data_IF_798795376386
#
_entry.id   IF_798795376386
#
_cell.length_a   1.000
_cell.length_b   1.000
_cell.length_c   1.000
_cell.angle_alpha   90.00
_cell.angle_beta   90.00
_cell.angle_gamma   90.00
#
_symmetry.space_group_name_H-M   'P 1'
#
loop_
_entity.id
_entity.type
_entity.pdbx_description
1 polymer ?
#
# COMPACT_ATOMS: atom_id res chain seq x y z
N UNK A 1 14.78 -12.36 19.64
CA UNK A 1 14.09 -12.51 18.20
C UNK A 1 14.54 -11.59 17.46
N UNK A 2 15.57 -11.51 16.76
CA UNK A 2 15.51 -10.40 15.49
C UNK A 2 14.97 -10.39 14.38
N UNK A 3 14.58 -9.73 13.74
CA UNK A 3 13.43 -9.34 12.79
C UNK A 3 14.08 -8.41 12.12
N UNK A 4 13.83 -8.67 10.79
CA UNK A 4 14.53 -7.85 9.65
C UNK A 4 14.02 -6.85 9.34
N UNK A 5 12.23 -7.17 9.15
CA UNK A 5 11.26 -6.04 9.44
C UNK A 5 9.85 -6.62 9.99
N UNK A 6 9.19 -5.47 10.32
CA UNK A 6 7.93 -5.35 11.32
C UNK A 6 6.92 -4.74 10.69
N UNK A 7 5.52 -5.19 10.23
CA UNK A 7 4.77 -4.80 9.18
C UNK A 7 3.30 -4.61 10.24
N UNK A 8 3.02 -3.60 10.34
CA UNK A 8 1.83 -2.45 11.09
C UNK A 8 0.78 -2.50 9.94
N UNK A 9 -0.36 -3.47 10.20
CA UNK A 9 -1.69 -3.08 9.48
C UNK A 9 -2.13 -1.93 10.57
N UNK A 10 -2.55 -0.86 9.91
CA UNK A 10 -3.20 0.23 10.54
C UNK A 10 -4.44 0.36 10.10
N UNK A 11 -5.84 0.87 10.51
CA UNK A 11 -6.43 1.65 10.30
C UNK A 11 -6.85 2.48 9.70
N UNK A 12 -7.63 2.70 7.80
CA UNK A 12 -7.08 3.74 7.14
C UNK A 12 -8.00 5.61 7.85
N UNK A 13 -7.64 5.27 9.55
CA UNK A 13 -8.36 6.51 9.78
C UNK A 13 -7.32 7.48 10.73
N UNK A 14 -7.31 8.34 10.90
CA UNK A 14 -6.28 9.70 11.41
C UNK A 14 -7.17 10.42 12.61
N UNK A 15 -8.48 9.82 12.77
CA UNK A 15 -9.32 10.22 13.70
C UNK A 15 -9.10 9.92 15.12
N UNK A 16 -7.84 8.90 15.24
CA UNK A 16 -7.39 8.40 16.46
C UNK A 16 -6.10 8.45 17.00
N UNK A 17 -5.93 9.31 17.55
CA UNK A 17 -4.23 9.34 18.35
C UNK A 17 -3.19 8.45 17.90
N UNK A 18 -4.01 7.53 18.79
CA UNK A 18 -3.10 5.78 18.67
C UNK A 18 -2.31 5.85 17.44
N UNK A 19 -2.92 5.93 16.09
CA UNK A 19 -2.72 5.96 14.44
C UNK A 19 -1.45 6.42 14.42
N UNK A 20 -1.72 8.04 15.05
CA UNK A 20 -0.66 9.16 14.25
C UNK A 20 0.24 8.71 15.08
N UNK A 21 0.24 8.46 16.12
CA UNK A 21 1.22 8.10 17.37
C UNK A 21 2.41 6.79 16.56
N UNK A 22 1.30 6.14 16.38
CA UNK A 22 2.24 4.69 15.82
C UNK A 22 2.74 5.12 14.11
N UNK A 23 2.06 5.99 13.39
CA UNK A 23 2.42 6.57 12.35
C UNK A 23 3.83 7.05 12.37
N UNK A 24 4.02 8.10 13.11
CA UNK A 24 5.21 8.77 13.83
C UNK A 24 6.83 8.11 14.31
N UNK A 25 5.92 6.89 14.46
CA UNK A 25 7.34 5.76 14.77
C UNK A 25 7.74 5.04 13.75
N UNK A 26 7.28 4.65 12.53
CA UNK A 26 7.71 3.98 11.47
C UNK A 26 8.84 4.41 10.44
N UNK A 27 9.40 3.71 10.13
CA UNK A 27 10.35 4.06 9.43
C UNK A 27 10.24 4.65 7.53
N UNK A 28 8.88 3.35 7.50
CA UNK A 28 8.32 3.90 5.99
C UNK A 28 6.44 3.50 6.15
N UNK A 29 6.12 4.38 5.50
CA UNK A 29 4.96 4.20 5.35
C UNK A 29 4.09 4.26 4.09
N UNK A 30 3.60 2.88 3.79
CA UNK A 30 3.20 2.52 2.38
C UNK A 30 1.45 2.46 2.39
N UNK A 31 1.17 3.60 1.51
CA UNK A 31 -0.20 3.40 1.41
C UNK A 31 -1.04 3.12 0.10
N UNK A 32 -1.56 1.98 -0.13
CA UNK A 32 -2.86 1.71 -0.59
C UNK A 32 -3.79 3.02 -1.71
N UNK A 33 -4.18 3.01 -2.56
CA UNK A 33 -4.84 3.86 -3.46
C UNK A 33 -5.59 2.78 -4.25
N UNK A 34 -6.86 4.10 -5.00
CA UNK A 34 -7.65 3.39 -6.09
C UNK A 34 -7.77 3.90 -7.06
N UNK A 35 -8.21 3.89 -8.05
CA UNK A 35 -8.83 4.76 -9.07
C UNK A 35 -10.78 5.42 -8.75
N UNK A 36 -10.99 4.53 -7.43
CA UNK A 36 -12.21 5.68 -7.37
C UNK A 36 -11.86 6.43 -6.27
N UNK A 37 -12.27 8.02 -7.11
CA UNK A 37 -12.12 9.06 -7.07
C UNK A 37 -12.56 9.14 -5.48
N UNK A 38 -13.70 8.89 -4.72
CA UNK A 38 -13.66 9.16 -3.27
C UNK A 38 -12.89 8.39 -2.29
N UNK A 39 -12.07 7.59 -2.84
CA UNK A 39 -11.09 6.71 -1.87
C UNK A 39 -9.58 7.84 -2.61
N UNK A 40 -9.38 7.80 -3.24
CA UNK A 40 -8.66 8.89 -4.32
C UNK A 40 -8.62 10.30 -3.22
N UNK A 41 -9.35 10.90 -2.83
CA UNK A 41 -8.94 11.36 -2.57
C UNK A 41 -9.34 12.32 -1.07
N UNK A 42 -9.96 11.10 -0.59
CA UNK A 42 -9.75 10.84 0.99
C UNK A 42 -8.51 10.25 1.12
N UNK A 43 -7.72 9.83 0.66
CA UNK A 43 -6.73 9.06 0.93
C UNK A 43 -4.98 10.45 0.55
N UNK A 44 -5.70 10.97 -0.20
CA UNK A 44 -5.02 12.62 -0.44
C UNK A 44 -4.61 13.05 0.11
N UNK A 45 -5.37 13.73 0.81
CA UNK A 45 -5.86 14.26 2.29
C UNK A 45 -5.24 13.72 3.19
N UNK A 46 -5.50 12.65 3.54
CA UNK A 46 -4.48 11.91 4.85
C UNK A 46 -3.15 11.69 4.63
N UNK A 47 -2.55 11.60 3.17
CA UNK A 47 -1.32 11.14 2.96
C UNK A 47 -0.18 13.06 3.13
N UNK A 48 -1.00 13.98 2.77
CA UNK A 48 -0.83 15.44 2.56
C UNK A 48 -0.63 16.21 4.17
N UNK A 49 -1.70 15.72 5.20
CA UNK A 49 -1.84 15.60 6.12
C UNK A 49 -0.99 15.32 6.92
N UNK A 50 -0.44 14.03 6.83
CA UNK A 50 0.92 13.27 7.58
C UNK A 50 2.08 13.77 6.88
N UNK A 51 2.06 14.11 5.78
CA UNK A 51 3.37 14.62 4.94
C UNK A 51 3.58 15.87 5.91
N UNK A 52 2.65 17.14 5.83
CA UNK A 52 3.45 18.40 6.29
C UNK A 52 2.93 17.94 7.67
N UNK A 53 2.41 17.31 8.87
CA UNK A 53 2.54 17.53 10.24
C UNK A 53 3.65 16.62 10.90
N UNK A 54 4.11 15.14 9.96
CA UNK A 54 4.93 14.44 10.49
C UNK A 54 6.20 14.14 9.45
N UNK A 55 6.17 14.41 8.57
CA UNK A 55 7.76 14.51 7.91
C UNK A 55 8.60 15.78 7.44
N UNK A 56 7.51 16.86 6.97
CA UNK A 56 8.22 18.04 7.22
C UNK A 56 8.43 18.55 8.00
N UNK A 57 7.72 18.93 9.29
CA UNK A 57 8.21 19.45 10.22
C UNK A 57 9.16 18.53 11.02
N UNK A 58 10.03 17.34 10.65
CA UNK A 58 10.84 16.72 11.01
C UNK A 58 10.99 16.02 12.35
N UNK A 59 9.82 16.33 12.82
CA UNK A 59 8.87 15.48 14.11
C UNK A 59 8.66 14.11 14.19
N UNK A 60 8.93 13.37 12.86
CA UNK A 60 8.87 11.85 13.04
C UNK A 60 10.09 11.15 12.54
N UNK A 61 10.51 9.73 12.40
CA UNK A 61 11.32 8.59 12.18
C UNK A 61 11.02 8.78 10.78
N UNK A 62 10.13 9.56 10.15
CA UNK A 62 9.76 8.87 8.91
C UNK A 62 10.68 9.06 7.59
N UNK A 63 11.31 7.72 7.09
CA UNK A 63 12.31 8.24 5.94
C UNK A 63 11.43 8.00 4.50
N UNK A 64 10.41 7.47 4.55
CA UNK A 64 9.98 7.63 3.27
C UNK A 64 8.26 7.18 3.35
N UNK A 65 7.48 7.67 2.34
CA UNK A 65 6.12 7.25 2.29
C UNK A 65 5.74 7.61 0.90
N UNK A 66 5.28 6.25 0.51
CA UNK A 66 4.95 5.68 -0.97
C UNK A 66 3.50 5.43 -1.28
N UNK A 67 2.91 5.57 -1.85
CA UNK A 67 1.59 5.07 -2.45
C UNK A 67 1.61 4.03 -3.25
N UNK A 68 1.12 3.20 -3.26
CA UNK A 68 0.65 2.15 -4.41
C UNK A 68 -0.89 1.94 -4.90
N UNK A 69 -0.77 1.46 -6.21
CA UNK A 69 -2.31 1.02 -6.59
C UNK A 69 -2.92 0.02 -6.22
N UNK A 70 -3.90 -0.05 -5.66
CA UNK A 70 -4.58 -1.34 -5.22
C UNK A 70 -5.50 -1.35 -6.53
N UNK A 71 -6.36 -3.20 -6.39
CA UNK A 71 -7.31 -3.08 -7.16
C UNK A 71 -7.62 -2.55 -8.64
N UNK A 72 -6.22 -2.61 -9.13
CA UNK A 72 -6.10 -1.78 -10.74
C UNK A 72 -7.21 -2.85 -12.09
N UNK A 73 -7.92 -1.95 -12.28
CA UNK A 73 -8.63 -3.41 -13.67
C UNK A 73 -8.05 -2.62 -14.47
N UNK A 74 -7.14 -3.78 -15.47
CA UNK A 74 -6.37 -4.00 -16.21
C UNK A 74 -7.83 -3.43 -17.95
N UNK A 75 -9.14 -3.14 -17.82
CA UNK A 75 -10.16 -2.65 -18.98
C UNK A 75 -10.01 -1.35 -18.53
N UNK A 76 -9.63 -0.53 -17.09
CA UNK A 76 -9.50 0.43 -17.15
C UNK A 76 -8.29 1.33 -18.07
N UNK A 77 -8.56 2.39 -18.71
CA UNK A 77 -8.23 3.53 -19.45
C UNK A 77 -6.68 3.89 -18.41
N UNK A 78 -5.41 3.81 -19.28
CA UNK A 78 -4.46 4.49 -18.37
C UNK A 78 -4.50 5.18 -18.15
N UNK A 79 -4.46 6.33 -19.07
CA UNK A 79 -4.86 8.29 -18.87
C UNK A 79 -5.32 8.81 -17.70
N UNK A 80 -6.06 7.26 -17.09
CA UNK A 80 -6.78 7.90 -15.53
C UNK A 80 -6.05 7.46 -14.58
N UNK A 81 -5.05 7.02 -14.37
CA UNK A 81 -3.75 6.52 -14.08
C UNK A 81 -2.60 7.75 -13.74
N UNK A 82 -1.99 7.67 -15.32
CA UNK A 82 -1.44 8.75 -15.52
C UNK A 82 -1.68 10.49 -15.29
N UNK A 83 -2.98 10.81 -14.89
CA UNK A 83 -3.69 12.18 -14.57
C UNK A 83 -3.39 11.90 -13.23
N UNK A 84 -3.79 10.66 -12.36
CA UNK A 84 -4.03 10.80 -11.11
C UNK A 84 -2.35 10.53 -10.06
N UNK A 85 -1.55 9.97 -10.90
CA UNK A 85 0.01 10.23 -10.99
C UNK A 85 0.85 11.78 -11.11
N UNK A 86 0.43 12.22 -12.04
CA UNK A 86 0.55 14.02 -12.56
C UNK A 86 0.35 14.30 -11.11
N UNK A 87 -0.60 14.55 -10.11
CA UNK A 87 -1.31 15.23 -9.66
C UNK A 87 -0.68 14.97 -7.92
N UNK A 88 -0.51 13.03 -8.06
CA UNK A 88 0.54 12.77 -6.92
C UNK A 88 2.11 13.33 -7.07
N UNK A 89 2.55 13.70 -8.37
CA UNK A 89 3.79 13.98 -7.94
C UNK A 89 3.92 15.54 -7.80
N UNK A 90 3.14 16.69 -8.34
CA UNK A 90 2.80 17.83 -7.87
C UNK A 90 2.66 17.60 -6.40
N UNK A 91 2.33 17.31 -5.68
CA UNK A 91 2.22 17.26 -4.51
C UNK A 91 3.10 16.64 -3.51
N UNK A 92 4.44 16.28 -4.15
CA UNK A 92 5.42 15.93 -3.95
C UNK A 92 5.60 14.48 -3.00
N UNK A 93 4.82 13.74 -3.65
CA UNK A 93 4.57 12.41 -2.97
C UNK A 93 4.88 11.62 -3.65
N UNK A 94 4.94 10.39 -4.08
CA UNK A 94 6.04 8.89 -4.69
C UNK A 94 4.84 7.65 -4.67
N UNK A 95 4.43 7.37 -6.45
CA UNK A 95 3.45 5.93 -6.16
C UNK A 95 4.50 4.79 -6.79
N UNK A 96 4.38 3.59 -6.26
CA UNK A 96 5.38 2.50 -6.60
C UNK A 96 4.96 2.56 -7.89
N UNK A 97 5.91 1.78 -9.15
CA UNK A 97 5.27 1.51 -10.43
C UNK A 97 5.05 0.11 -10.46
N UNK A 98 4.68 -0.71 -9.20
CA UNK A 98 4.31 -1.60 -9.55
C UNK A 98 3.16 -1.85 -8.72
N UNK A 99 1.89 -2.30 -9.27
CA UNK A 99 0.32 -1.95 -8.71
C UNK A 99 -0.20 -3.77 -8.16
N UNK A 100 -0.98 -3.69 -7.43
CA UNK A 100 -1.58 -4.79 -7.45
C UNK A 100 -2.71 -4.78 -8.34
N UNK A 101 -3.26 -5.88 -9.29
CA UNK A 101 -4.73 -6.02 -9.84
C UNK A 101 -5.73 -6.20 -8.83
N UNK A 102 -6.67 -5.74 -9.43
CA UNK A 102 -8.41 -6.42 -9.17
C UNK A 102 -8.83 -7.85 -9.32
N UNK A 103 -7.91 -8.52 -8.62
CA UNK A 103 -8.34 -10.30 -8.79
C UNK A 103 -9.27 -11.05 -7.78
N UNK A 104 -9.94 -11.78 -8.01
CA UNK A 104 -11.17 -12.65 -7.05
C UNK A 104 -9.94 -13.55 -6.44
N UNK A 105 -9.01 -13.93 -6.72
CA UNK A 105 -7.94 -14.78 -6.25
C UNK A 105 -7.55 -13.94 -4.64
N UNK A 106 -7.48 -12.94 -4.47
CA UNK A 106 -7.30 -12.22 -3.23
C UNK A 106 -8.50 -11.94 -2.29
N UNK A 107 -9.82 -12.35 -2.86
CA UNK A 107 -10.95 -12.48 -2.37
C UNK A 107 -11.61 -13.96 -2.29
N UNK A 108 -10.44 -14.59 -2.54
CA UNK A 108 -11.28 -16.30 -2.11
C UNK A 108 -10.53 -16.73 -0.72
N UNK A 109 -11.23 -17.03 0.37
CA UNK A 109 -10.76 -17.54 1.31
C UNK A 109 -10.62 -18.76 1.74
N UNK A 110 -11.71 -19.48 1.24
CA UNK A 110 -11.73 -20.49 1.24
C UNK A 110 -12.29 -21.39 -0.43
N UNK A 111 -11.36 -22.20 -1.07
CA UNK A 111 -12.19 -22.93 -2.02
C UNK A 111 -12.61 -24.15 -1.62
N UNK A 112 -13.46 -24.59 -2.41
CA UNK A 112 -14.22 -25.65 -1.83
C UNK A 112 -13.43 -27.11 -2.42
N UNK A 113 -12.66 -27.74 -1.99
CA UNK A 113 -11.41 -28.77 -1.96
C UNK A 113 -10.39 -28.46 -1.53
N UNK A 114 -10.17 -27.42 0.26
CA UNK A 114 -8.92 -27.73 0.76
C UNK A 114 -7.48 -27.39 0.37
N UNK A 115 -7.36 -26.34 -0.84
CA UNK A 115 -6.50 -26.09 -1.77
C UNK A 115 -6.24 -24.74 -0.97
N UNK A 116 -5.36 -24.73 -0.66
CA UNK A 116 -3.99 -23.00 -0.19
C UNK A 116 -4.90 -22.13 -0.01
N UNK A 117 -4.86 -21.45 1.25
CA UNK A 117 -5.45 -20.06 1.96
C UNK A 117 -4.38 -19.08 1.00
N UNK A 118 -4.65 -18.23 0.64
CA UNK A 118 -4.11 -17.18 0.19
C UNK A 118 -3.29 -15.85 1.71
N UNK A 119 -5.21 -16.25 2.23
CA UNK A 119 -4.21 -14.94 3.70
C UNK A 119 -4.27 -16.24 4.43
N UNK A 120 -2.51 -16.18 4.70
CA UNK A 120 -2.39 -17.13 6.31
C UNK A 120 -0.65 -16.35 6.84
N UNK A 121 -1.10 -15.87 8.60
CA UNK A 121 0.08 -15.59 8.74
C UNK A 121 0.77 -16.48 9.41
N UNK A 122 0.83 -17.86 8.93
CA UNK A 122 1.48 -19.14 9.33
C UNK A 122 1.68 -19.68 8.22
N UNK A 123 1.38 -19.82 6.95
CA UNK A 123 1.65 -20.80 6.07
C UNK A 123 1.91 -19.55 4.72
N UNK A 124 3.21 -20.29 3.63
CA UNK A 124 3.28 -19.91 2.49
C UNK A 124 2.11 -19.57 1.96
N UNK A 125 1.41 -18.30 1.23
CA UNK A 125 0.96 -18.20 0.14
C UNK A 125 1.27 -19.23 -1.14
N UNK A 126 -0.27 -19.98 -1.41
CA UNK A 126 0.10 -20.76 -3.27
C UNK A 126 0.92 -20.05 -3.80
N UNK A 127 1.50 -20.52 -4.48
CA UNK A 127 2.31 -20.26 -5.69
C UNK A 127 1.65 -20.13 -6.93
N UNK A 128 0.07 -20.74 -7.18
CA UNK A 128 -0.01 -20.53 -8.53
C UNK A 128 -0.94 -19.18 -7.71
N UNK A 129 -1.68 -19.08 -6.53
CA UNK A 129 -2.75 -18.11 -6.14
C UNK A 129 -1.42 -16.84 -6.69
N UNK A 130 -0.04 -16.63 -5.99
CA UNK A 130 0.99 -15.47 -6.45
C UNK A 130 1.31 -15.06 -7.68
N UNK A 131 1.38 -16.23 -8.83
CA UNK A 131 1.82 -15.69 -10.18
C UNK A 131 0.87 -15.19 -11.02
N UNK A 132 0.86 -13.85 -10.84
CA UNK A 132 0.68 -12.70 -11.79
C UNK A 132 -0.41 -11.89 -11.03
N UNK A 133 -0.40 -12.20 -9.59
CA UNK A 133 -0.54 -11.20 -9.12
C UNK A 133 -0.17 -10.22 -8.04
N UNK A 134 1.24 -9.91 -9.72
CA UNK A 134 2.12 -8.63 -9.33
C UNK A 134 2.80 -8.43 -7.27
N UNK A 135 2.27 -9.71 -6.37
CA UNK A 135 2.58 -9.75 -5.34
C UNK A 135 4.70 -9.48 -4.79
N UNK A 136 4.93 -10.18 -6.02
CA UNK A 136 6.36 -10.82 -5.49
C UNK A 136 7.45 -9.46 -6.41
N UNK A 137 6.88 -8.90 -6.75
CA UNK A 137 7.01 -7.72 -7.62
C UNK A 137 7.37 -6.48 -6.49
N UNK A 138 6.28 -6.27 -6.40
CA UNK A 138 5.51 -5.30 -5.04
C UNK A 138 6.44 -5.28 -4.11
N UNK A 139 6.81 -6.67 -3.66
CA UNK A 139 7.73 -6.95 -2.42
C UNK A 139 8.97 -6.41 -3.02
N UNK A 140 9.58 -6.93 -3.88
CA UNK A 140 10.75 -6.54 -4.23
C UNK A 140 10.81 -4.96 -4.23
N UNK A 141 9.99 -3.79 -5.08
CA UNK A 141 10.05 -2.92 -5.10
C UNK A 141 9.99 -2.10 -3.63
N UNK A 142 9.11 -2.53 -2.93
CA UNK A 142 9.40 -2.05 -1.69
C UNK A 142 10.81 -2.18 -0.78
N UNK A 143 11.50 -3.28 -1.20
CA UNK A 143 12.64 -3.87 -0.14
C UNK A 143 13.44 -2.85 -0.95
N UNK A 144 13.73 -2.70 -2.07
CA UNK A 144 14.42 -1.51 -2.59
C UNK A 144 14.39 0.00 -2.22
N UNK A 145 12.61 0.48 -1.87
CA UNK A 145 12.66 1.90 -1.34
C UNK A 145 13.55 1.90 -0.05
N UNK A 146 13.12 0.85 0.92
CA UNK A 146 13.93 0.58 2.53
C UNK A 146 15.13 0.35 2.75
N UNK A 147 15.78 -0.03 1.99
CA UNK A 147 17.80 -0.06 1.97
C UNK A 147 18.03 1.03 2.19
#
# INVERSE_FOLDING_TARGET
>A
TDFDFIFFDLPGTINNGGVVRTLARMDYIFSPISADRVVMESTLRFVVVLNDTLITTGKSKIKGMHLLWNMVDGREKSELYDVYEEVIHELGLSVLKTFLPDSKRFRRELSVGHKALFRSTIFPADKALVRGSNLNEIIEEMLELIK
#
